data_IF_672067692313
#
_entry.id   IF_672067692313
#
_cell.length_a   1.000
_cell.length_b   1.000
_cell.length_c   1.000
_cell.angle_alpha   90.00
_cell.angle_beta   90.00
_cell.angle_gamma   90.00
#
_symmetry.space_group_name_H-M   'P 1'
#
loop_
_entity.id
_entity.type
_entity.pdbx_description
1 polymer ?
#
# COMPACT_ATOMS: atom_id res chain seq x y z
N UNK A 1 9.56 -29.67 -1.29
CA UNK A 1 10.17 -28.72 -1.62
C UNK A 1 10.93 -28.60 0.08
N UNK A 2 12.70 -27.89 -0.39
CA UNK A 2 12.67 -27.79 1.36
C UNK A 2 12.25 -26.64 1.60
N UNK A 3 12.10 -25.95 2.81
CA UNK A 3 11.81 -25.07 3.66
C UNK A 3 12.38 -23.55 3.36
N UNK A 4 13.37 -23.83 2.63
CA UNK A 4 14.47 -22.24 1.85
C UNK A 4 14.01 -22.37 0.60
N UNK A 5 13.85 -23.46 -0.02
CA UNK A 5 13.07 -22.59 -1.57
C UNK A 5 11.64 -22.31 -1.13
N UNK A 6 10.81 -22.61 -0.37
CA UNK A 6 9.63 -22.59 0.11
C UNK A 6 9.80 -20.47 0.09
N UNK A 7 10.16 -20.20 1.01
CA UNK A 7 10.97 -19.03 1.42
C UNK A 7 11.39 -18.10 0.15
N UNK A 8 12.43 -19.04 -0.30
CA UNK A 8 12.51 -18.40 -2.02
C UNK A 8 11.49 -17.80 -2.31
N UNK A 9 10.53 -18.81 -3.29
CA UNK A 9 9.17 -18.09 -3.71
C UNK A 9 8.32 -16.80 -3.02
N UNK A 10 8.41 -17.05 -1.92
CA UNK A 10 7.30 -16.23 -1.02
C UNK A 10 7.86 -14.66 -1.53
N UNK A 11 9.15 -14.70 -1.56
CA UNK A 11 10.21 -13.31 -1.23
C UNK A 11 9.82 -13.14 -2.84
N UNK A 12 9.74 -13.98 -3.57
CA UNK A 12 9.83 -13.65 -5.20
C UNK A 12 8.34 -13.20 -5.28
N UNK A 13 7.23 -14.03 -4.94
CA UNK A 13 5.94 -14.05 -4.99
C UNK A 13 5.29 -12.53 -4.56
N UNK A 14 5.45 -11.75 -3.08
CA UNK A 14 5.85 -10.87 -2.86
C UNK A 14 6.54 -9.49 -3.76
N UNK A 15 7.59 -9.69 -3.87
CA UNK A 15 8.35 -8.51 -5.17
C UNK A 15 7.79 -8.40 -6.14
N UNK A 16 7.07 -9.34 -7.21
CA UNK A 16 6.34 -9.38 -8.39
C UNK A 16 5.07 -8.41 -8.09
N UNK A 17 4.23 -8.82 -6.50
CA UNK A 17 2.94 -8.61 -6.21
C UNK A 17 3.32 -6.73 -6.26
N UNK A 18 4.24 -6.14 -5.76
CA UNK A 18 4.71 -5.01 -4.99
C UNK A 18 4.84 -4.49 -6.88
N UNK A 19 5.47 -5.40 -7.54
CA UNK A 19 5.46 -4.53 -9.04
C UNK A 19 4.54 -4.38 -9.79
N UNK A 20 3.41 -5.05 -9.40
CA UNK A 20 2.28 -5.36 -10.43
C UNK A 20 1.66 -6.32 -10.97
N UNK A 21 2.86 -7.11 -11.08
CA UNK A 21 2.58 -8.53 -11.77
C UNK A 21 1.89 -9.38 -11.69
N UNK A 22 0.27 -9.08 -11.05
CA UNK A 22 -0.56 -10.03 -9.78
C UNK A 22 -0.52 -11.38 -10.47
N UNK A 23 -0.29 -11.30 -11.99
CA UNK A 23 -0.41 -12.97 -12.77
C UNK A 23 0.50 -14.03 -11.64
N UNK A 24 2.02 -13.53 -11.67
CA UNK A 24 2.68 -14.57 -11.35
C UNK A 24 2.91 -14.89 -10.15
N UNK A 25 2.72 -13.59 -9.28
CA UNK A 25 2.68 -13.04 -8.10
C UNK A 25 1.86 -13.94 -7.14
N UNK A 26 0.10 -14.11 -7.74
CA UNK A 26 -0.52 -15.27 -7.21
C UNK A 26 -0.51 -16.49 -7.73
N UNK A 27 0.66 -16.90 -8.11
CA UNK A 27 0.94 -18.16 -8.82
C UNK A 27 1.82 -18.85 -7.59
N UNK A 28 3.07 -18.12 -6.84
CA UNK A 28 4.25 -18.28 -6.34
C UNK A 28 2.91 -18.29 -4.69
N UNK A 29 2.33 -17.30 -4.42
CA UNK A 29 1.45 -16.97 -3.20
C UNK A 29 0.31 -17.57 -2.93
N UNK A 30 -0.14 -18.29 -3.88
CA UNK A 30 -1.03 -19.45 -3.90
C UNK A 30 -0.93 -20.75 -3.50
N UNK A 31 0.58 -21.05 -4.57
CA UNK A 31 1.61 -22.47 -3.75
C UNK A 31 1.75 -22.10 -2.19
N UNK A 32 2.12 -20.88 -1.86
CA UNK A 32 2.77 -20.41 -0.41
C UNK A 32 1.83 -20.65 0.47
N UNK A 33 0.74 -20.63 0.22
CA UNK A 33 -0.60 -20.39 1.09
C UNK A 33 -0.98 -21.90 1.37
N UNK A 34 -1.00 -22.84 0.18
CA UNK A 34 -1.13 -24.18 0.64
C UNK A 34 -0.23 -24.86 1.65
N UNK A 35 1.23 -24.92 2.08
CA UNK A 35 2.34 -25.37 2.51
C UNK A 35 2.23 -24.53 3.95
N UNK A 36 2.16 -22.91 4.01
CA UNK A 36 2.55 -22.38 4.68
C UNK A 36 1.28 -20.79 5.11
N UNK A 37 0.71 -20.92 6.27
CA UNK A 37 -0.41 -19.63 6.25
C UNK A 37 0.93 -18.67 7.16
N UNK A 38 1.21 -17.87 6.08
CA UNK A 38 1.99 -17.19 6.71
C UNK A 38 1.15 -15.35 6.70
N UNK A 39 0.62 -14.96 7.42
CA UNK A 39 0.25 -13.67 7.22
C UNK A 39 0.80 -12.73 6.34
N UNK A 40 1.74 -12.40 5.75
CA UNK A 40 2.57 -11.49 4.83
C UNK A 40 1.93 -12.53 3.73
N UNK A 41 2.08 -13.35 3.31
CA UNK A 41 1.39 -13.80 2.33
C UNK A 41 -0.17 -13.88 2.21
N UNK A 42 -0.80 -14.26 2.97
CA UNK A 42 -2.44 -14.04 3.17
C UNK A 42 -2.48 -12.61 2.74
N UNK A 43 -1.94 -11.06 3.10
CA UNK A 43 -1.63 -9.86 2.61
C UNK A 43 -1.66 -9.33 1.55
N UNK A 44 -0.62 -9.80 0.91
CA UNK A 44 -0.57 -9.90 -0.46
C UNK A 44 -1.24 -10.92 -1.82
N UNK A 45 -1.32 -12.01 -0.97
CA UNK A 45 -2.30 -12.74 -1.82
C UNK A 45 -3.74 -12.03 -2.15
N UNK A 46 -4.10 -11.66 -1.00
CA UNK A 46 -5.53 -10.64 -0.87
C UNK A 46 -5.26 -9.62 -1.91
N UNK A 47 -4.41 -9.10 -2.06
CA UNK A 47 -3.69 -7.66 -2.72
C UNK A 47 -4.52 -8.24 -4.74
N UNK A 48 -3.44 -9.57 -4.83
CA UNK A 48 -3.56 -10.17 -6.07
C UNK A 48 -5.09 -10.27 -6.56
N UNK A 49 -6.16 -10.43 -5.00
CA UNK A 49 -7.16 -11.33 -5.42
C UNK A 49 -8.21 -9.24 -5.65
N UNK A 50 -7.77 -8.39 -5.05
CA UNK A 50 -8.43 -7.25 -5.30
C UNK A 50 -8.44 -6.75 -6.56
N UNK A 51 -6.85 -6.54 -7.44
CA UNK A 51 -6.63 -6.44 -8.74
C UNK A 51 -7.18 -7.19 -9.62
N UNK A 52 -7.52 -8.63 -9.35
CA UNK A 52 -7.95 -9.27 -10.93
C UNK A 52 -9.37 -9.61 -10.68
N UNK A 53 -9.78 -9.68 -9.61
CA UNK A 53 -11.10 -10.14 -9.40
C UNK A 53 -12.23 -8.60 -8.97
N UNK A 54 -11.69 -7.63 -8.47
CA UNK A 54 -12.38 -6.71 -8.00
C UNK A 54 -12.74 -7.01 -6.92
N UNK A 55 -12.67 -8.01 -6.21
CA UNK A 55 -13.37 -8.80 -4.57
C UNK A 55 -12.45 -7.64 -3.65
N UNK A 56 -13.27 -6.65 -3.31
CA UNK A 56 -12.37 -5.90 -2.47
C UNK A 56 -12.87 -6.12 -0.76
N UNK A 57 -14.28 -6.65 -0.77
CA UNK A 57 -14.30 -7.42 0.66
C UNK A 57 -13.34 -8.07 1.17
N UNK A 58 -13.48 -9.30 0.15
CA UNK A 58 -12.52 -10.48 0.51
C UNK A 58 -10.96 -10.19 0.68
N UNK A 59 -10.49 -9.49 0.07
CA UNK A 59 -9.03 -8.96 0.19
C UNK A 59 -8.88 -8.09 1.44
N UNK A 60 -10.18 -7.58 1.93
CA UNK A 60 -9.86 -6.55 3.33
C UNK A 60 -10.11 -8.14 4.57
N UNK A 61 -10.80 -9.05 3.93
CA UNK A 61 -11.35 -10.26 5.14
C UNK A 61 -9.52 -10.61 5.21
N UNK A 62 -9.19 -11.11 4.39
CA UNK A 62 -7.65 -11.79 4.55
C UNK A 62 -6.82 -10.99 4.96
N UNK A 63 -6.65 -9.23 4.65
CA UNK A 63 -5.96 -8.49 5.11
C UNK A 63 -5.91 -8.28 6.91
N UNK A 64 -7.64 -8.32 7.19
CA UNK A 64 -7.84 -8.59 8.81
C UNK A 64 -7.46 -9.88 9.51
N UNK A 65 -7.02 -10.87 8.82
CA UNK A 65 -6.78 -12.36 9.25
C UNK A 65 -5.34 -11.79 9.60
N UNK A 66 -4.49 -11.17 8.31
CA UNK A 66 -2.77 -11.29 8.39
C UNK A 66 -2.58 -10.21 9.54
N UNK A 67 -3.63 -9.06 9.45
CA UNK A 67 -3.28 -7.87 10.53
C UNK A 67 -3.85 -8.47 12.04
N UNK A 68 -4.54 -9.27 12.17
CA UNK A 68 -4.97 -10.18 13.89
C UNK A 68 -3.19 -10.92 13.94
N UNK A 69 -2.48 -11.23 13.35
CA UNK A 69 -1.58 -12.34 13.89
C UNK A 69 -0.41 -11.98 13.50
N UNK A 70 -0.56 -10.92 12.78
CA UNK A 70 0.56 -9.92 12.65
C UNK A 70 0.17 -8.33 12.37
N UNK A 71 0.16 -7.51 13.70
CA UNK A 71 -0.43 -6.36 14.08
C UNK A 71 0.79 -5.53 13.60
N UNK A 72 1.45 -5.74 13.86
CA UNK A 72 3.08 -5.10 14.12
C UNK A 72 4.09 -4.84 12.73
N UNK A 73 3.39 -5.25 11.49
CA UNK A 73 4.44 -5.67 10.14
C UNK A 73 3.61 -4.30 9.33
N UNK A 74 4.60 -3.89 8.84
CA UNK A 74 4.07 -2.61 8.33
C UNK A 74 4.10 -2.85 6.92
N UNK A 75 4.48 -4.33 6.28
CA UNK A 75 4.53 -4.49 4.83
C UNK A 75 3.00 -4.68 4.85
N UNK A 76 2.16 -5.48 5.97
CA UNK A 76 0.72 -6.21 5.79
C UNK A 76 -0.04 -4.48 5.46
N UNK A 77 0.41 -3.48 6.25
CA UNK A 77 -0.48 -2.34 6.34
C UNK A 77 0.02 -1.63 4.36
N UNK A 78 1.24 -1.98 3.93
CA UNK A 78 1.29 -1.52 2.70
C UNK A 78 0.53 -2.83 1.95
N UNK A 79 0.00 -3.66 1.72
CA UNK A 79 -1.36 -4.08 0.73
C UNK A 79 -1.97 -3.75 0.97
N UNK A 80 -2.76 -3.43 2.73
CA UNK A 80 -4.16 -3.00 2.72
C UNK A 80 -4.39 -1.55 2.01
N UNK A 81 -3.39 -0.72 2.25
CA UNK A 81 -3.50 0.52 1.72
C UNK A 81 -3.55 0.67 -0.04
N UNK A 82 -2.89 -0.27 -0.63
CA UNK A 82 -2.43 -0.31 -1.70
C UNK A 82 -4.24 -1.38 -2.46
N UNK A 83 -5.04 -2.28 -1.17
CA UNK A 83 -6.41 -2.52 -1.18
C UNK A 83 -6.91 -1.57 -1.93
N UNK A 84 -6.99 -1.04 -0.84
CA UNK A 84 -7.88 0.37 -0.91
C UNK A 84 -7.66 1.48 -1.92
N UNK A 85 -6.54 1.50 -2.14
CA UNK A 85 -6.38 2.54 -3.29
C UNK A 85 -6.88 1.88 -4.78
N UNK A 86 -6.88 0.88 -5.03
CA UNK A 86 -8.20 -0.13 -5.82
C UNK A 86 -9.04 0.37 -5.63
N UNK A 87 -9.67 -0.28 -4.47
CA UNK A 87 -11.10 0.11 -4.33
C UNK A 87 -11.17 1.80 -4.26
N UNK A 88 -10.61 2.84 -5.20
CA UNK A 88 -10.85 3.70 -4.52
C UNK A 88 -11.00 4.83 -3.53
N UNK A 89 -10.42 4.25 -2.32
CA UNK A 89 -10.83 4.68 -1.00
C UNK A 89 -9.50 5.41 -0.53
N UNK A 90 -9.31 6.33 -1.44
CA UNK A 90 -7.96 6.70 -1.37
C UNK A 90 -7.84 7.30 0.25
N UNK A 91 -8.83 8.29 1.06
CA UNK A 91 -8.54 8.59 2.52
C UNK A 91 -8.47 7.52 3.29
N UNK A 92 -9.26 6.05 3.14
CA UNK A 92 -8.59 4.85 4.03
C UNK A 92 -7.29 4.14 3.83
N UNK A 93 -6.69 4.64 1.94
CA UNK A 93 -5.33 3.97 1.92
C UNK A 93 -4.35 4.52 2.78
N UNK A 94 -4.71 6.41 2.68
CA UNK A 94 -3.68 7.29 3.72
C UNK A 94 -3.82 6.64 4.72
N UNK A 95 -5.06 6.79 5.47
CA UNK A 95 -5.15 6.10 7.08
C UNK A 95 -4.09 4.76 7.42
N UNK A 96 -4.05 3.71 6.19
CA UNK A 96 -3.53 2.36 6.46
C UNK A 96 -2.31 2.64 6.08
N UNK A 97 -1.57 3.19 5.53
CA UNK A 97 -0.06 4.17 5.18
C UNK A 97 0.38 4.34 6.61
N UNK A 98 -0.32 5.43 7.18
CA UNK A 98 0.21 6.15 8.03
C UNK A 98 0.37 5.04 9.45
N UNK A 99 -0.60 3.98 9.66
CA UNK A 99 -0.30 3.19 10.77
C UNK A 99 0.75 2.15 10.46
N UNK A 100 1.37 1.98 8.84
CA UNK A 100 2.19 1.17 8.39
C UNK A 100 3.71 1.60 8.64
N UNK A 101 3.19 3.05 8.86
CA UNK A 101 4.40 3.75 9.15
C UNK A 101 4.87 4.04 10.77
N UNK A 102 4.09 3.99 11.27
CA UNK A 102 4.05 3.82 12.78
C UNK A 102 4.47 2.52 13.43
N UNK A 103 4.82 1.37 12.64
CA UNK A 103 4.71 -0.35 12.99
C UNK A 103 6.37 -0.16 12.70
N UNK A 104 6.77 0.51 11.50
CA UNK A 104 8.13 0.69 11.02
C UNK A 104 8.09 0.88 9.88
N UNK A 105 10.02 1.89 9.74
CA UNK A 105 10.11 2.44 8.45
C UNK A 105 9.84 1.70 7.37
N UNK A 106 8.78 1.87 6.13
CA UNK A 106 8.56 1.41 5.03
C UNK A 106 8.84 2.37 3.60
N UNK A 107 9.68 2.25 2.99
CA UNK A 107 10.02 3.55 1.83
C UNK A 107 9.11 3.39 0.68
N UNK A 108 8.52 1.81 0.66
CA UNK A 108 7.16 1.52 -0.45
C UNK A 108 6.21 2.41 0.31
N UNK A 109 5.79 2.61 1.49
CA UNK A 109 4.50 3.20 1.75
C UNK A 109 4.88 4.83 2.11
N UNK A 110 6.40 5.25 1.76
CA UNK A 110 6.50 6.53 1.61
C UNK A 110 6.45 7.03 -0.08
N UNK A 111 7.10 6.23 -0.78
CA UNK A 111 6.62 6.36 -2.17
C UNK A 111 4.95 6.48 -2.60
N UNK A 112 4.07 5.58 -2.04
CA UNK A 112 2.80 5.45 -2.26
C UNK A 112 2.00 7.06 -2.04
N UNK A 113 2.49 6.97 -0.67
CA UNK A 113 1.73 8.36 0.24
C UNK A 113 2.13 9.72 -0.82
N UNK A 114 4.09 9.68 -1.12
CA UNK A 114 3.78 10.69 -2.17
C UNK A 114 3.30 10.71 -3.49
N UNK A 115 2.84 9.04 -4.04
CA UNK A 115 2.46 9.14 -5.33
C UNK A 115 0.74 9.83 -5.57
N UNK A 116 0.17 9.43 -3.96
CA UNK A 116 -1.23 9.57 -4.51
C UNK A 116 -1.75 11.46 -3.90
N UNK A 117 -0.66 11.76 -3.92
CA UNK A 117 -0.48 13.07 -3.86
C UNK A 117 -0.38 14.05 -2.72
N UNK A 118 0.51 13.91 -2.03
CA UNK A 118 1.05 14.97 -0.94
C UNK A 118 1.83 15.96 -2.22
N UNK A 119 1.49 15.72 -3.75
CA UNK A 119 2.35 16.34 -4.25
C UNK A 119 1.40 18.05 -4.88
N UNK A 120 1.78 18.58 -4.23
CA UNK A 120 1.95 20.05 -4.74
C UNK A 120 3.29 20.54 -4.20
N UNK A 121 4.49 20.83 -5.67
CA UNK A 121 5.45 21.65 -5.39
C UNK A 121 4.95 23.23 -4.52
N UNK A 122 5.44 23.39 -3.71
CA UNK A 122 5.01 25.02 -2.76
C UNK A 122 5.30 26.02 -3.81
N UNK A 123 4.44 26.82 -4.15
CA UNK A 123 5.26 27.82 -4.89
C UNK A 123 6.17 28.63 -4.54
N UNK A 124 6.39 29.00 -2.94
CA UNK A 124 7.48 29.42 -2.56
C UNK A 124 8.40 28.31 -1.67
N UNK A 125 9.47 28.00 -2.25
CA UNK A 125 10.14 26.71 -1.13
C UNK A 125 11.15 26.64 -0.06
N UNK A 126 10.85 28.39 0.06
CA UNK A 126 11.37 29.02 1.65
C UNK A 126 10.39 29.00 2.67
N UNK A 127 9.27 28.43 2.71
CA UNK A 127 8.56 28.70 3.57
C UNK A 127 7.99 27.39 4.15
N UNK A 128 8.04 27.03 5.36
CA UNK A 128 7.45 25.78 5.82
C UNK A 128 6.08 25.79 5.65
N UNK A 129 5.86 24.43 5.80
CA UNK A 129 4.89 23.38 5.01
C UNK A 129 3.35 23.80 6.28
N UNK A 130 3.21 24.46 6.92
CA UNK A 130 1.95 24.85 7.77
C UNK A 130 2.03 26.36 7.88
N UNK A 131 2.61 27.11 7.28
CA UNK A 131 2.41 28.83 6.45
C UNK A 131 0.58 28.39 6.36
N UNK A 132 0.26 29.27 6.88
CA UNK A 132 -1.25 29.56 5.92
C UNK A 132 -1.36 30.45 4.67
N UNK A 133 -0.37 31.53 4.90
CA UNK A 133 0.37 32.04 3.77
C UNK A 133 0.40 31.14 2.43
N UNK A 134 1.01 30.51 2.18
CA UNK A 134 1.29 29.01 0.98
C UNK A 134 -0.18 28.38 0.65
N UNK A 135 -0.83 28.07 1.94
CA UNK A 135 -2.38 27.37 1.29
C UNK A 135 -3.23 28.90 0.77
N UNK A 136 -3.36 30.07 1.35
CA UNK A 136 -4.25 31.08 0.69
C UNK A 136 -3.24 31.30 -0.76
N UNK A 137 -2.38 31.16 -0.94
CA UNK A 137 -1.97 31.88 -2.09
C UNK A 137 -2.20 30.88 -2.98
N UNK A 138 -2.00 29.58 -2.52
CA UNK A 138 -2.54 28.31 -3.89
C UNK A 138 -4.20 28.40 -4.33
N UNK A 139 -4.91 29.55 -3.04
CA UNK A 139 -6.52 29.35 -3.20
C UNK A 139 -6.60 30.86 -4.36
N UNK A 140 -5.69 31.84 -3.72
CA UNK A 140 -6.17 32.72 -4.31
C UNK A 140 -5.29 32.85 -5.81
N UNK A 141 -4.83 32.11 -6.58
CA UNK A 141 -4.05 32.09 -7.89
C UNK A 141 -5.13 31.09 -8.55
N UNK A 142 -5.89 30.05 -7.87
CA UNK A 142 -6.75 29.47 -8.62
C UNK A 142 -8.01 30.40 -8.88
N UNK A 143 -8.25 31.12 -7.97
CA UNK A 143 -9.41 31.99 -8.28
C UNK A 143 -9.36 32.84 -9.28
N UNK A 144 -7.81 33.58 -9.63
CA UNK A 144 -7.48 34.30 -10.44
C UNK A 144 -7.27 33.67 -12.00
N UNK A 145 -7.79 32.52 -12.18
CA UNK A 145 -7.97 31.50 -13.40
C UNK A 145 -6.11 31.78 -14.16
N UNK A 146 -5.19 32.31 -13.43
CA UNK A 146 -3.65 32.66 -14.06
C UNK A 146 -3.35 31.09 -14.04
N UNK A 147 -4.26 29.83 -13.47
CA UNK A 147 -3.10 28.57 -14.03
C UNK A 147 -4.39 27.33 -14.02
#
# INVERSE_FOLDING_TARGET
MSADDLQGQIKEGIAEARKGNTLLARMYLEEAIKHTRNPEVLAWYGYCLARDKKSFGQAIGLCKEALAEAPHNSDIYLAVGNIYLLAGKKRSAISAFNKGLKMGRNDAIVKQLHDIGLRKTPVLSFLDRDSFLNVYLGLFLTKLKLR
#
